data_IF_503889995677
#
_entry.id   IF_503889995677
#
_cell.length_a   1.000
_cell.length_b   1.000
_cell.length_c   1.000
_cell.angle_alpha   90.00
_cell.angle_beta   90.00
_cell.angle_gamma   90.00
#
_symmetry.space_group_name_H-M   'P 1'
#
loop_
_entity.id
_entity.type
_entity.pdbx_description
1 polymer ?
#
# COMPACT_ATOMS: atom_id res chain seq x y z
N UNK A 1 16.86 -19.82 2.11
CA UNK A 1 16.63 -20.65 3.03
C UNK A 1 15.72 -19.53 3.95
N UNK A 2 14.14 -20.24 4.07
CA UNK A 2 13.59 -19.24 4.41
C UNK A 2 13.41 -20.01 5.90
N UNK A 3 12.58 -19.28 7.20
CA UNK A 3 12.51 -19.86 8.17
C UNK A 3 11.75 -21.44 8.09
N UNK A 4 11.10 -21.54 7.35
CA UNK A 4 9.97 -22.79 7.20
C UNK A 4 10.89 -23.79 6.68
N UNK A 5 11.71 -23.89 6.00
CA UNK A 5 12.56 -24.75 5.41
C UNK A 5 13.33 -24.84 5.85
N UNK A 6 14.03 -24.32 7.38
CA UNK A 6 15.15 -24.48 7.89
C UNK A 6 14.42 -25.50 9.11
N UNK A 7 13.22 -25.02 9.63
CA UNK A 7 12.70 -25.71 10.58
C UNK A 7 12.29 -27.42 9.91
N UNK A 8 11.36 -27.58 8.76
CA UNK A 8 11.29 -29.14 8.37
C UNK A 8 12.77 -29.33 7.93
N UNK A 9 13.81 -28.72 7.63
CA UNK A 9 15.01 -29.53 7.55
C UNK A 9 15.87 -29.97 8.91
N UNK A 10 15.46 -29.01 9.68
CA UNK A 10 16.04 -29.90 11.01
C UNK A 10 15.00 -30.74 12.10
N UNK A 11 13.76 -30.56 11.35
CA UNK A 11 12.83 -31.93 11.72
C UNK A 11 13.05 -33.36 10.85
N UNK A 12 13.52 -33.04 9.84
CA UNK A 12 14.08 -34.17 8.85
C UNK A 12 15.46 -34.98 9.48
N UNK A 13 16.12 -33.81 9.79
CA UNK A 13 17.81 -34.53 10.58
C UNK A 13 17.73 -35.21 11.42
N UNK A 14 16.39 -34.71 12.39
CA UNK A 14 16.50 -35.17 13.56
C UNK A 14 15.76 -36.55 13.34
N UNK A 15 14.61 -36.32 12.59
CA UNK A 15 14.20 -38.30 11.92
C UNK A 15 15.14 -38.65 11.72
N UNK A 16 16.27 -38.55 10.80
CA UNK A 16 16.32 -39.36 10.13
C UNK A 16 18.07 -40.25 11.34
N UNK A 17 18.26 -38.86 12.54
CA UNK A 17 19.51 -39.24 13.94
C UNK A 17 18.33 -40.18 14.71
N UNK A 18 17.40 -40.38 15.10
CA UNK A 18 16.18 -40.91 15.81
C UNK A 18 15.73 -42.23 14.84
N UNK A 19 16.01 -42.48 13.72
CA UNK A 19 15.98 -43.64 12.71
C UNK A 19 17.17 -44.31 12.82
N UNK A 20 17.90 -44.12 12.62
CA UNK A 20 19.47 -44.84 12.04
C UNK A 20 20.44 -44.83 13.30
N UNK A 21 20.78 -43.83 14.36
CA UNK A 21 20.92 -43.68 15.66
C UNK A 21 20.85 -44.82 16.24
N UNK A 22 22.12 -45.65 16.80
CA UNK A 22 22.24 -46.69 18.53
C UNK A 22 22.39 -45.62 19.70
N UNK A 23 21.27 -44.67 19.94
CA UNK A 23 21.04 -43.09 21.06
C UNK A 23 20.59 -44.39 22.47
N UNK A 24 21.16 -43.86 23.36
CA UNK A 24 20.57 -43.72 24.55
C UNK A 24 19.23 -43.11 25.06
N UNK A 25 18.15 -43.93 25.92
CA UNK A 25 17.21 -43.20 26.24
C UNK A 25 16.98 -41.82 26.33
N UNK A 26 18.30 -41.54 27.15
CA UNK A 26 18.40 -39.96 27.33
C UNK A 26 18.30 -38.70 26.41
N UNK A 27 19.31 -39.68 25.21
CA UNK A 27 19.71 -38.43 24.32
C UNK A 27 18.50 -38.77 23.43
N UNK A 28 17.55 -39.88 23.06
CA UNK A 28 16.20 -40.01 22.52
C UNK A 28 14.86 -38.68 22.91
N UNK A 29 15.01 -38.92 24.82
CA UNK A 29 14.02 -38.00 24.90
C UNK A 29 14.30 -36.80 24.84
N UNK A 30 15.34 -36.48 24.76
CA UNK A 30 16.08 -34.80 24.81
C UNK A 30 15.60 -34.86 23.00
N UNK A 31 15.89 -35.56 22.11
CA UNK A 31 15.88 -35.00 20.56
C UNK A 31 14.03 -34.80 20.28
N UNK A 32 13.55 -35.65 21.15
CA UNK A 32 12.06 -35.72 21.01
C UNK A 32 11.32 -34.70 21.55
N UNK A 33 12.02 -34.32 23.00
CA UNK A 33 11.72 -32.78 23.32
C UNK A 33 11.95 -31.79 22.33
N UNK A 34 12.97 -31.81 21.90
CA UNK A 34 13.68 -30.95 20.56
C UNK A 34 12.48 -30.78 19.52
N UNK A 35 12.38 -31.75 18.62
CA UNK A 35 11.33 -32.34 17.84
C UNK A 35 10.07 -31.81 18.14
N UNK A 36 9.26 -32.10 19.26
CA UNK A 36 8.06 -30.99 19.59
C UNK A 36 8.00 -29.81 19.73
N UNK A 37 9.15 -29.33 20.49
CA UNK A 37 9.58 -27.80 20.40
C UNK A 37 9.38 -27.27 18.96
N UNK A 38 10.07 -27.98 17.61
CA UNK A 38 10.42 -27.53 16.27
C UNK A 38 8.63 -27.70 15.38
N UNK A 39 7.80 -28.67 16.14
CA UNK A 39 6.71 -28.73 15.84
C UNK A 39 6.07 -27.59 15.96
N UNK A 40 5.50 -27.33 17.07
CA UNK A 40 5.29 -26.60 17.94
C UNK A 40 5.42 -25.06 17.10
N UNK A 41 6.66 -24.60 16.74
CA UNK A 41 7.12 -23.76 16.22
C UNK A 41 6.83 -23.32 14.66
N UNK A 42 6.42 -24.64 13.99
CA UNK A 42 5.93 -25.09 12.72
C UNK A 42 4.76 -24.59 12.63
N UNK A 43 4.00 -25.33 13.51
CA UNK A 43 2.80 -24.71 13.49
C UNK A 43 1.88 -23.75 13.95
N UNK A 44 2.74 -22.62 14.79
CA UNK A 44 2.89 -21.19 15.05
C UNK A 44 3.14 -20.47 13.41
N UNK A 45 4.23 -20.46 13.24
CA UNK A 45 4.84 -20.01 11.63
C UNK A 45 3.89 -20.41 10.36
N UNK A 46 3.11 -21.48 10.72
CA UNK A 46 1.86 -21.46 9.49
C UNK A 46 0.68 -20.74 10.18
N UNK A 47 -0.18 -20.70 11.10
CA UNK A 47 -0.86 -20.03 11.73
C UNK A 47 -0.54 -19.24 11.58
N UNK A 48 0.74 -17.78 11.61
CA UNK A 48 1.27 -16.26 11.69
C UNK A 48 0.93 -16.23 10.36
N UNK A 49 1.52 -17.49 9.67
CA UNK A 49 1.03 -17.45 8.12
C UNK A 49 -0.30 -17.30 8.01
N UNK A 50 -1.13 -17.97 7.73
CA UNK A 50 -2.60 -17.77 7.39
C UNK A 50 -3.47 -16.69 8.37
N UNK A 51 -2.54 -16.03 9.45
CA UNK A 51 -3.66 -14.93 9.40
C UNK A 51 -2.91 -13.59 8.87
N UNK A 52 -1.58 -13.83 8.82
CA UNK A 52 -1.15 -12.71 7.09
C UNK A 52 -1.91 -12.58 5.96
N UNK A 53 -2.45 -14.03 5.82
CA UNK A 53 -2.91 -13.91 4.77
C UNK A 53 -4.04 -13.69 4.26
N UNK A 54 -4.80 -13.84 5.93
CA UNK A 54 -6.20 -13.53 6.30
C UNK A 54 -6.54 -11.83 6.09
N UNK A 55 -5.36 -11.16 6.85
CA UNK A 55 -5.08 -9.85 6.82
C UNK A 55 -5.33 -9.82 5.62
N UNK A 56 -4.22 -9.70 4.71
CA UNK A 56 -4.37 -9.45 3.06
C UNK A 56 -5.24 -9.66 2.05
N UNK A 57 -6.04 -10.65 2.94
CA UNK A 57 -7.35 -10.32 1.74
C UNK A 57 -8.25 -9.84 2.58
N UNK A 58 -8.24 -9.75 3.87
CA UNK A 58 -9.50 -8.83 4.16
C UNK A 58 -8.68 -7.20 3.78
N UNK A 59 -7.07 -6.72 3.60
CA UNK A 59 -7.27 -5.41 3.48
C UNK A 59 -7.57 -5.47 1.74
N UNK A 60 -7.35 -6.46 1.04
CA UNK A 60 -7.55 -6.52 -0.41
C UNK A 60 -9.01 -6.58 -0.64
N UNK A 61 -10.10 -7.00 0.28
CA UNK A 61 -11.40 -6.22 0.12
C UNK A 61 -11.73 -5.43 0.45
N UNK A 62 -11.46 -4.81 1.46
CA UNK A 62 -11.15 -3.08 2.28
C UNK A 62 -10.77 -2.44 0.90
N UNK A 63 -9.96 -2.77 0.19
CA UNK A 63 -9.60 -2.42 -1.04
C UNK A 63 -10.78 -2.02 -2.35
N UNK A 64 -11.78 -2.83 -2.16
CA UNK A 64 -12.78 -3.02 -2.94
C UNK A 64 -13.81 -1.68 -2.17
N UNK A 65 -13.76 -1.88 -0.94
CA UNK A 65 -14.43 -0.46 -0.69
C UNK A 65 -13.40 0.79 -0.82
N UNK A 66 -12.26 0.98 -0.53
CA UNK A 66 -11.40 1.86 -1.13
C UNK A 66 -11.37 2.01 -2.77
N UNK A 67 -12.54 2.70 -3.24
CA UNK A 67 -12.39 3.06 -4.43
C UNK A 67 -12.77 4.06 -3.87
N UNK A 68 -11.76 5.09 -4.33
CA UNK A 68 -11.80 6.77 -3.98
C UNK A 68 -11.99 7.35 -2.44
N UNK A 69 -10.89 7.17 -1.91
CA UNK A 69 -10.92 9.02 -1.46
C UNK A 69 -9.83 8.78 -0.63
N UNK A 70 -8.72 9.73 -0.46
CA UNK A 70 -8.23 10.53 0.77
C UNK A 70 -8.33 11.94 0.30
N UNK A 71 -9.53 11.91 0.55
CA UNK A 71 -10.36 13.32 0.52
C UNK A 71 -11.13 13.44 2.12
N UNK A 72 -10.37 13.21 3.30
CA UNK A 72 -11.08 14.15 4.23
C UNK A 72 -11.01 15.70 3.70
N UNK A 73 -11.80 16.27 3.87
CA UNK A 73 -11.94 17.63 4.01
C UNK A 73 -12.11 17.92 2.70
N UNK A 74 -13.67 18.21 1.87
CA UNK A 74 -14.25 18.87 1.74
C UNK A 74 -15.52 18.53 0.61
N UNK A 75 -16.83 18.59 0.94
CA UNK A 75 -17.49 18.02 -0.18
C UNK A 75 -17.34 19.44 -0.79
N UNK A 76 -17.48 18.69 -2.04
CA UNK A 76 -17.76 20.27 -3.33
C UNK A 76 -19.03 19.98 -3.90
N UNK A 77 -19.79 21.01 -3.75
CA UNK A 77 -21.36 21.06 -4.46
C UNK A 77 -21.11 20.84 -5.80
N UNK A 78 -21.99 19.44 -6.14
CA UNK A 78 -22.38 18.92 -7.48
C UNK A 78 -22.78 20.36 -8.40
N UNK A 79 -22.02 20.94 -8.61
CA UNK A 79 -22.59 22.08 -10.21
C UNK A 79 -22.07 21.24 -11.04
N UNK A 80 -22.57 21.25 -11.87
CA UNK A 80 -22.40 21.10 -13.43
C UNK A 80 -21.72 22.04 -14.29
N UNK A 81 -21.28 22.83 -13.61
CA UNK A 81 -21.21 24.22 -14.40
C UNK A 81 -19.65 24.41 -14.62
N UNK A 82 -18.88 24.15 -15.76
CA UNK A 82 -17.37 24.81 -15.48
C UNK A 82 -16.47 25.65 -15.19
N UNK A 83 -17.46 26.78 -14.83
CA UNK A 83 -16.90 28.01 -14.31
C UNK A 83 -17.01 27.77 -12.43
N UNK A 84 -17.98 27.13 -11.85
CA UNK A 84 -18.11 26.95 -10.41
C UNK A 84 -17.16 26.26 -10.36
N UNK A 85 -16.14 25.04 -10.87
CA UNK A 85 -15.37 24.04 -10.47
C UNK A 85 -13.80 24.89 -10.38
N UNK A 86 -13.96 25.80 -11.43
CA UNK A 86 -12.17 26.97 -11.52
C UNK A 86 -12.96 28.05 -10.32
N UNK A 87 -13.16 28.39 -9.80
CA UNK A 87 -13.51 28.91 -8.48
C UNK A 87 -13.68 28.48 -7.66
N UNK A 88 -14.11 26.93 -7.46
CA UNK A 88 -14.19 26.39 -6.52
C UNK A 88 -12.22 25.65 -6.34
N UNK A 89 -11.74 25.54 -7.50
CA UNK A 89 -10.31 25.19 -6.75
C UNK A 89 -9.75 26.55 -6.29
N UNK A 90 -9.93 27.14 -7.53
CA UNK A 90 -8.99 28.59 -6.57
C UNK A 90 -9.49 29.43 -5.11
N UNK A 91 -11.11 28.59 -4.64
CA UNK A 91 -11.16 29.51 -3.55
C UNK A 91 -10.26 28.22 -2.41
N UNK A 92 -10.13 26.75 -2.61
CA UNK A 92 -9.81 25.80 -1.70
C UNK A 92 -8.20 26.22 -1.79
N UNK A 93 -7.44 25.97 -3.00
CA UNK A 93 -5.88 26.23 -3.38
C UNK A 93 -5.50 27.73 -2.76
N UNK A 94 -4.33 27.48 -1.97
CA UNK A 94 -3.86 28.89 -1.42
C UNK A 94 -3.06 29.22 -2.16
N UNK A 95 -2.74 30.81 -2.42
CA UNK A 95 -1.45 30.77 -3.10
C UNK A 95 -0.40 30.73 -2.70
N UNK A 96 0.38 30.13 -3.54
CA UNK A 96 2.37 29.86 -2.92
C UNK A 96 2.41 28.24 -2.51
N UNK A 97 0.51 27.66 -2.88
CA UNK A 97 0.54 26.66 -2.22
C UNK A 97 0.91 25.71 -3.16
N UNK A 98 1.56 24.25 -3.45
CA UNK A 98 1.96 23.35 -4.80
C UNK A 98 0.76 22.04 -4.42
N UNK A 99 0.41 21.70 -5.21
CA UNK A 99 -0.10 20.37 -5.87
C UNK A 99 -0.32 19.66 -6.68
N UNK A 100 -0.34 18.26 -6.62
CA UNK A 100 0.01 17.13 -7.80
C UNK A 100 -1.23 17.38 -8.98
N UNK A 101 -0.97 16.97 -9.98
CA UNK A 101 -1.77 16.86 -10.99
C UNK A 101 -2.97 15.63 -10.24
N UNK A 102 -2.78 14.84 -9.90
CA UNK A 102 -3.30 13.98 -8.98
C UNK A 102 -3.86 14.07 -7.68
N UNK A 103 -3.54 15.34 -7.32
CA UNK A 103 -4.58 15.94 -5.96
C UNK A 103 -5.58 16.90 -6.57
N UNK A 104 -5.09 17.36 -7.85
CA UNK A 104 -6.29 18.21 -8.45
C UNK A 104 -7.47 17.54 -9.00
N UNK A 105 -6.98 16.52 -9.91
CA UNK A 105 -7.68 15.52 -10.45
C UNK A 105 -8.41 14.95 -9.33
N UNK A 106 -8.28 14.44 -8.61
CA UNK A 106 -8.84 14.20 -7.12
C UNK A 106 -9.85 15.12 -6.64
N UNK A 107 -9.32 16.62 -6.42
CA UNK A 107 -10.67 17.67 -6.42
C UNK A 107 -11.94 17.46 -7.36
N UNK A 108 -11.03 17.27 -8.77
CA UNK A 108 -12.76 17.51 -9.48
C UNK A 108 -13.11 16.46 -10.21
N UNK A 109 -12.52 15.36 -9.67
CA UNK A 109 -12.96 13.85 -9.90
C UNK A 109 -13.37 13.06 -11.45
N UNK A 110 -13.16 13.84 -11.94
CA UNK A 110 -12.85 13.59 -13.73
C UNK A 110 -11.65 14.15 -14.04
N UNK A 111 -10.94 12.90 -14.60
CA UNK A 111 -9.42 13.18 -15.14
C UNK A 111 -9.46 14.10 -16.72
N UNK A 112 -10.32 13.88 -17.34
CA UNK A 112 -10.27 14.65 -18.80
C UNK A 112 -10.71 16.06 -18.70
N UNK A 113 -11.64 16.33 -17.72
CA UNK A 113 -12.37 17.78 -17.10
C UNK A 113 -10.85 18.85 -16.50
N UNK A 114 -9.89 17.72 -15.58
CA UNK A 114 -9.18 18.40 -14.65
C UNK A 114 -7.88 18.98 -16.06
N UNK A 115 -7.40 17.89 -16.51
CA UNK A 115 -6.84 18.22 -17.40
C UNK A 115 -7.13 19.92 -18.56
N UNK A 116 -8.24 19.55 -18.57
CA UNK A 116 -8.84 20.92 -19.74
C UNK A 116 -8.70 22.25 -18.63
N UNK A 117 -9.60 21.95 -17.28
CA UNK A 117 -9.04 23.23 -16.37
C UNK A 117 -7.87 23.65 -15.94
N UNK A 118 -6.93 22.52 -15.95
CA UNK A 118 -5.53 22.98 -15.44
C UNK A 118 -4.80 23.99 -16.46
N UNK A 119 -4.67 23.94 -17.83
CA UNK A 119 -4.46 24.13 -19.04
C UNK A 119 -5.28 25.73 -19.21
N UNK A 120 -6.33 25.84 -18.64
CA UNK A 120 -7.08 27.54 -18.95
C UNK A 120 -6.69 27.81 -17.60
N UNK A 121 -6.12 26.99 -16.63
CA UNK A 121 -5.48 27.95 -15.61
C UNK A 121 -4.14 28.48 -16.16
N UNK A 122 -3.52 27.48 -16.24
CA UNK A 122 -1.96 28.05 -16.95
C UNK A 122 -2.27 29.07 -18.38
N UNK A 123 -2.83 28.96 -18.87
CA UNK A 123 -3.34 30.21 -19.80
C UNK A 123 -3.66 31.12 -19.42
N UNK A 124 -4.82 31.65 -18.69
CA UNK A 124 -4.73 32.41 -17.55
C UNK A 124 -3.62 32.89 -16.46
N UNK A 125 -3.04 32.48 -16.32
CA UNK A 125 -1.26 32.76 -15.51
C UNK A 125 -1.68 32.83 -13.77
N UNK A 126 -2.67 31.99 -13.90
CA UNK A 126 -3.20 31.39 -12.35
C UNK A 126 -2.56 30.72 -11.79
N UNK A 127 -1.99 29.72 -12.16
CA UNK A 127 -1.07 28.94 -11.52
C UNK A 127 0.45 28.65 -12.54
N UNK A 128 1.35 27.70 -12.23
CA UNK A 128 2.37 27.81 -12.98
C UNK A 128 2.97 26.26 -12.58
N UNK A 129 3.77 25.89 -13.61
CA UNK A 129 4.06 24.42 -13.16
C UNK A 129 5.77 24.74 -12.32
N UNK A 130 5.82 23.99 -11.05
CA UNK A 130 6.60 24.86 -10.36
C UNK A 130 7.44 23.27 -9.93
N UNK A 131 7.21 22.20 -10.52
CA UNK A 131 8.38 20.89 -10.81
C UNK A 131 7.87 19.99 -11.83
N UNK A 132 8.66 19.04 -12.07
CA UNK A 132 7.77 17.47 -12.52
C UNK A 132 9.04 16.25 -12.26
N UNK A 133 8.38 15.33 -11.79
CA UNK A 133 9.14 14.30 -11.27
C UNK A 133 8.71 12.99 -11.91
N UNK A 134 9.56 12.26 -12.06
CA UNK A 134 8.94 10.74 -12.48
C UNK A 134 9.15 9.91 -11.51
N UNK A 135 8.17 8.97 -11.24
CA UNK A 135 7.75 8.32 -10.01
C UNK A 135 7.18 6.63 -10.70
N UNK A 136 7.83 5.85 -10.27
CA UNK A 136 6.80 4.51 -10.93
C UNK A 136 6.86 4.09 -12.40
N UNK A 137 7.06 4.82 -13.38
CA UNK A 137 7.11 4.95 -15.19
C UNK A 137 6.49 6.11 -14.99
N UNK A 138 5.41 7.16 -14.06
CA UNK A 138 4.58 8.27 -14.60
C UNK A 138 5.08 9.40 -14.24
N UNK A 139 4.70 10.50 -15.25
CA UNK A 139 5.26 11.67 -15.42
C UNK A 139 4.39 12.39 -13.85
N UNK A 140 4.73 13.13 -13.12
CA UNK A 140 3.86 13.48 -11.65
C UNK A 140 4.36 15.13 -12.30
N UNK A 141 3.20 15.99 -12.62
CA UNK A 141 3.36 17.02 -12.53
C UNK A 141 3.17 17.98 -11.35
N UNK A 142 3.76 18.77 -10.78
CA UNK A 142 3.55 19.80 -9.55
C UNK A 142 3.21 21.29 -10.19
N UNK A 143 1.97 21.41 -9.41
CA UNK A 143 2.05 23.04 -9.97
C UNK A 143 1.71 23.42 -9.13
N UNK A 144 1.49 25.31 -8.90
CA UNK A 144 1.72 26.25 -8.06
C UNK A 144 0.79 27.31 -8.11
N UNK A 145 -0.24 27.42 -7.25
CA UNK A 145 -1.02 28.43 -7.74
C UNK A 145 -0.50 29.72 -7.20
N UNK A 146 0.07 31.04 -7.98
CA UNK A 146 0.14 32.15 -8.30
C UNK A 146 -0.53 33.59 -8.36
N UNK A 147 -1.68 33.34 -8.30
CA UNK A 147 -2.91 34.19 -8.55
C UNK A 147 -4.00 33.70 -7.63
#
# INVERSE_FOLDING_TARGET
MSVKEKVSHAIQLINTILSRANLEESDKNALLQVKRTLLEIEADLIGIQHICELVISDAIKLGKYFKLRFLEGTTIPRTEEKSSLKEYILRTWQVGQVMTSKDLTAIIGDEKKAKEILEELLKAKLIRIAKAEWNEGEVIVHYERIA
#
